data_IF_322686085845
#
_entry.id   IF_322686085845
#
_cell.length_a   1.000
_cell.length_b   1.000
_cell.length_c   1.000
_cell.angle_alpha   90.00
_cell.angle_beta   90.00
_cell.angle_gamma   90.00
#
_symmetry.space_group_name_H-M   'P 1'
#
loop_
_entity.id
_entity.type
_entity.pdbx_description
1 polymer ?
#
# COMPACT_ATOMS: atom_id res chain seq x y z
N UNK A 1 -55.37 21.46 37.79
CA UNK A 1 -54.50 21.62 38.82
C UNK A 1 -53.80 20.09 38.68
N UNK A 2 -52.39 19.77 39.15
CA UNK A 2 -51.91 18.67 39.97
C UNK A 2 -52.27 17.63 40.25
N UNK A 3 -51.70 16.52 39.17
CA UNK A 3 -50.65 15.64 40.14
C UNK A 3 -51.03 14.84 41.51
N UNK A 4 -50.54 13.41 41.65
CA UNK A 4 -49.74 13.00 41.41
C UNK A 4 -49.99 11.27 41.23
N UNK A 5 -49.56 10.40 40.41
CA UNK A 5 -48.20 9.78 40.58
C UNK A 5 -48.15 8.21 41.42
N UNK A 6 -47.42 7.33 41.18
CA UNK A 6 -47.25 6.14 41.72
C UNK A 6 -47.65 4.87 41.28
N UNK A 7 -47.20 4.11 41.15
CA UNK A 7 -45.63 3.60 41.33
C UNK A 7 -45.03 2.57 40.34
N UNK A 8 -43.40 2.22 40.02
CA UNK A 8 -42.75 1.49 39.05
C UNK A 8 -42.92 0.41 39.22
N UNK A 9 -42.39 -0.87 39.01
CA UNK A 9 -42.01 -2.18 39.15
C UNK A 9 -41.81 -3.04 37.72
N UNK A 10 -40.74 -3.79 37.08
CA UNK A 10 -40.60 -4.32 36.14
C UNK A 10 -41.15 -5.73 36.23
N UNK A 11 -41.08 -6.75 34.68
CA UNK A 11 -40.32 -7.52 34.52
C UNK A 11 -41.04 -8.58 33.56
N UNK A 12 -40.19 -8.71 32.47
CA UNK A 12 -40.26 -10.32 31.15
C UNK A 12 -40.94 -9.81 30.14
N UNK A 13 -40.25 -9.80 29.20
CA UNK A 13 -39.81 -10.50 28.01
C UNK A 13 -40.44 -11.48 27.33
N UNK A 14 -41.27 -11.80 25.98
CA UNK A 14 -40.97 -12.91 25.07
C UNK A 14 -40.65 -12.40 24.01
N UNK A 15 -39.80 -12.61 22.97
CA UNK A 15 -39.37 -12.36 21.82
C UNK A 15 -40.09 -12.89 20.34
N UNK A 16 -40.87 -12.13 19.79
CA UNK A 16 -41.71 -13.09 18.58
C UNK A 16 -40.38 -12.99 17.73
N UNK A 17 -40.03 -14.22 16.98
CA UNK A 17 -39.64 -13.88 15.88
C UNK A 17 -39.69 -13.49 14.71
N UNK A 18 -39.21 -12.45 14.00
CA UNK A 18 -38.75 -11.74 13.00
C UNK A 18 -37.59 -12.57 11.87
N UNK A 19 -37.80 -13.59 11.39
CA UNK A 19 -36.66 -13.87 10.57
C UNK A 19 -36.73 -13.31 9.60
N UNK A 20 -36.53 -12.03 9.44
CA UNK A 20 -35.41 -11.15 8.38
C UNK A 20 -34.32 -12.43 7.30
N UNK A 21 -34.67 -12.61 6.08
CA UNK A 21 -34.07 -13.70 5.74
C UNK A 21 -32.63 -12.93 5.36
N UNK A 22 -31.96 -12.25 6.50
CA UNK A 22 -30.42 -11.37 5.61
C UNK A 22 -29.78 -13.01 4.77
N UNK A 23 -29.50 -12.13 4.26
CA UNK A 23 -28.95 -12.78 2.77
C UNK A 23 -27.45 -12.41 3.68
N UNK A 24 -26.63 -13.29 4.22
CA UNK A 24 -25.82 -12.92 5.34
C UNK A 24 -24.45 -12.95 3.83
N UNK A 25 -23.95 -12.05 3.08
CA UNK A 25 -22.19 -12.15 3.09
C UNK A 25 -21.70 -12.35 4.05
N UNK A 26 -21.05 -13.65 4.24
CA UNK A 26 -20.23 -14.22 5.16
C UNK A 26 -19.14 -13.42 5.34
N UNK A 27 -19.24 -12.39 6.75
CA UNK A 27 -18.49 -11.91 7.02
C UNK A 27 -17.85 -12.78 8.03
N UNK A 28 -16.60 -12.85 7.55
CA UNK A 28 -15.38 -14.17 7.90
C UNK A 28 -15.25 -13.27 9.07
N UNK A 29 -15.22 -13.38 10.10
CA UNK A 29 -14.84 -12.62 11.35
C UNK A 29 -13.49 -12.09 11.45
N UNK A 30 -12.81 -11.05 11.65
CA UNK A 30 -11.76 -10.78 11.56
C UNK A 30 -10.85 -11.88 12.77
N UNK A 31 -11.40 -12.16 13.51
CA UNK A 31 -10.34 -13.41 14.53
C UNK A 31 -10.16 -14.82 13.84
N UNK A 32 -11.04 -15.03 12.85
CA UNK A 32 -10.78 -16.27 12.24
C UNK A 32 -9.71 -15.84 11.07
N UNK A 33 -9.14 -14.92 10.28
CA UNK A 33 -7.85 -14.36 10.19
C UNK A 33 -6.66 -14.37 11.29
N UNK A 34 -7.00 -14.71 12.97
CA UNK A 34 -5.61 -13.92 13.60
C UNK A 34 -4.62 -15.39 13.73
N UNK A 35 -3.11 -15.13 13.12
CA UNK A 35 -2.76 -15.91 13.27
C UNK A 35 -1.67 -16.25 14.38
N UNK A 36 -2.14 -17.62 15.35
CA UNK A 36 -1.49 -18.11 16.64
C UNK A 36 -0.35 -18.25 16.70
N UNK A 37 0.84 -18.43 15.56
CA UNK A 37 1.99 -18.55 15.42
C UNK A 37 2.85 -18.61 14.37
N UNK A 38 3.37 -18.12 13.74
CA UNK A 38 4.33 -18.37 12.21
C UNK A 38 5.67 -19.40 12.52
N UNK A 39 5.98 -20.12 11.65
CA UNK A 39 6.83 -21.10 11.88
C UNK A 39 8.29 -20.51 11.82
N UNK A 40 9.48 -20.29 13.35
CA UNK A 40 10.20 -19.87 13.04
C UNK A 40 10.32 -18.29 13.47
N UNK A 41 9.31 -17.79 13.50
CA UNK A 41 9.03 -16.13 14.29
C UNK A 41 9.06 -16.57 15.56
N UNK A 42 10.15 -15.63 16.01
CA UNK A 42 10.07 -15.78 17.83
C UNK A 42 8.67 -15.40 18.25
N UNK A 43 8.81 -15.80 19.58
CA UNK A 43 7.54 -15.02 20.80
C UNK A 43 7.67 -13.30 20.54
N UNK A 44 6.45 -12.93 20.01
CA UNK A 44 5.73 -11.24 19.46
C UNK A 44 5.08 -11.15 20.73
N UNK A 45 4.69 -9.67 20.54
CA UNK A 45 3.94 -9.34 21.94
C UNK A 45 2.58 -8.66 21.14
N UNK A 46 2.82 -8.60 19.77
CA UNK A 46 1.95 -7.76 19.01
C UNK A 46 1.01 -9.07 18.17
N UNK A 47 -0.71 -8.51 17.96
CA UNK A 47 -1.28 -9.14 17.21
C UNK A 47 -1.08 -8.97 15.65
N UNK A 48 -1.10 -10.08 15.18
CA UNK A 48 -1.33 -10.45 13.42
C UNK A 48 -2.19 -11.59 12.74
N UNK A 49 -2.33 -10.53 11.98
CA UNK A 49 -3.69 -11.44 10.85
C UNK A 49 -3.59 -11.40 9.61
N UNK A 50 -4.03 -12.71 9.02
CA UNK A 50 -3.68 -12.75 7.72
C UNK A 50 -5.19 -13.66 6.83
N UNK A 51 -5.16 -13.24 6.02
CA UNK A 51 -6.37 -14.06 5.30
C UNK A 51 -7.04 -13.11 3.88
N UNK A 52 -8.49 -13.28 3.89
CA UNK A 52 -8.88 -12.68 2.16
C UNK A 52 -9.94 -11.33 2.76
N UNK A 53 -9.69 -10.56 1.57
CA UNK A 53 -10.85 -9.63 1.49
C UNK A 53 -10.84 -10.00 -0.12
N UNK A 54 -12.32 -10.11 -0.19
CA UNK A 54 -13.22 -10.44 -1.74
C UNK A 54 -13.19 -8.97 -2.21
N UNK A 55 -12.88 -8.94 -3.62
CA UNK A 55 -12.87 -7.50 -4.00
C UNK A 55 -14.13 -7.67 -5.42
N UNK A 56 -14.14 -9.18 -5.78
CA UNK A 56 -15.16 -9.65 -6.85
C UNK A 56 -15.70 -10.98 -6.72
N UNK A 57 -16.81 -11.23 -6.28
CA UNK A 57 -17.68 -12.25 -6.04
C UNK A 57 -17.86 -12.77 -7.55
N UNK A 58 -18.29 -12.22 -8.71
CA UNK A 58 -18.50 -12.39 -9.99
C UNK A 58 -17.55 -13.14 -10.36
N UNK A 59 -16.11 -12.63 -10.24
CA UNK A 59 -14.91 -13.46 -11.12
C UNK A 59 -14.14 -13.96 -10.17
N UNK A 60 -14.85 -14.51 -8.72
CA UNK A 60 -13.63 -15.11 -7.60
C UNK A 60 -12.31 -14.10 -7.59
N UNK A 61 -12.26 -13.12 -7.17
CA UNK A 61 -11.00 -12.12 -7.43
C UNK A 61 -11.17 -12.08 -6.03
N UNK A 62 -9.78 -12.09 -5.00
CA UNK A 62 -9.70 -11.57 -3.47
C UNK A 62 -7.94 -11.42 -3.72
N UNK A 63 -7.93 -10.38 -2.55
CA UNK A 63 -6.65 -9.54 -2.13
C UNK A 63 -6.55 -10.77 -0.99
N UNK A 64 -5.05 -11.43 -0.73
CA UNK A 64 -4.48 -11.75 0.39
C UNK A 64 -3.97 -10.64 1.12
N UNK A 65 -4.25 -10.56 2.27
CA UNK A 65 -3.64 -9.25 3.44
C UNK A 65 -2.73 -10.13 4.22
N UNK A 66 -2.00 -9.43 4.89
CA UNK A 66 -1.05 -9.62 6.02
C UNK A 66 -1.34 -8.54 7.30
N UNK A 67 -1.45 -8.37 8.02
CA UNK A 67 -2.11 -6.98 9.51
C UNK A 67 -1.40 -7.66 10.83
N UNK A 68 -0.46 -6.84 10.47
CA UNK A 68 0.16 -6.43 12.45
C UNK A 68 -0.20 -5.35 13.20
N UNK A 69 -0.60 -5.67 14.52
CA UNK A 69 -1.10 -4.41 15.09
C UNK A 69 -0.11 -3.76 15.78
N UNK A 70 -0.05 -2.51 16.03
CA UNK A 70 1.02 -1.75 16.79
C UNK A 70 1.94 -2.44 18.14
N UNK A 71 2.91 -2.59 18.76
CA UNK A 71 3.46 -3.25 20.21
C UNK A 71 2.81 -2.33 20.86
N UNK A 72 1.64 -2.70 21.55
CA UNK A 72 2.09 -2.56 23.17
C UNK A 72 1.54 -1.08 23.76
N UNK A 73 0.28 -0.16 23.40
CA UNK A 73 0.31 0.48 24.55
C UNK A 73 -1.56 1.02 24.26
N UNK A 74 -1.99 1.21 25.49
CA UNK A 74 -3.55 0.50 25.72
C UNK A 74 -4.41 1.84 25.92
N UNK A 75 -3.62 3.05 25.34
CA UNK A 75 -4.75 4.10 25.47
C UNK A 75 -5.14 4.66 24.31
N UNK A 76 -4.63 4.79 23.06
CA UNK A 76 -5.00 5.86 22.18
C UNK A 76 -4.85 5.00 21.18
N UNK A 77 -5.92 5.56 19.87
CA UNK A 77 -6.16 4.99 18.57
C UNK A 77 -4.65 5.16 17.88
N UNK A 78 -3.91 4.37 17.65
CA UNK A 78 -2.53 4.29 16.71
C UNK A 78 -3.33 4.29 15.22
N UNK A 79 -2.41 4.99 14.43
CA UNK A 79 -2.07 5.26 13.39
C UNK A 79 -2.53 3.77 12.45
N UNK A 80 -3.50 3.64 11.27
CA UNK A 80 -2.94 2.60 10.24
C UNK A 80 -2.81 2.68 8.95
N UNK A 81 -1.07 2.21 8.86
CA UNK A 81 -0.29 2.76 7.97
C UNK A 81 -0.43 1.47 6.87
N UNK A 82 -0.95 1.68 5.32
CA UNK A 82 -1.01 0.74 4.30
C UNK A 82 0.88 0.53 3.89
N UNK A 83 1.36 -0.38 4.59
CA UNK A 83 2.87 -0.67 4.55
C UNK A 83 4.03 0.19 5.25
N UNK A 84 5.29 0.41 5.56
CA UNK A 84 5.84 -0.77 6.18
C UNK A 84 6.50 -0.15 7.42
N UNK A 85 6.46 -1.13 8.70
CA UNK A 85 7.32 -0.70 10.15
C UNK A 85 6.39 -0.47 10.87
N UNK A 86 7.39 -0.48 12.53
CA UNK A 86 6.47 -1.03 13.57
C UNK A 86 6.27 -0.06 14.62
N UNK A 87 5.73 1.01 14.03
CA UNK A 87 5.31 2.05 14.92
C UNK A 87 3.77 2.49 15.06
N UNK A 88 2.93 1.73 14.18
CA UNK A 88 1.64 1.55 13.53
C UNK A 88 0.86 1.07 13.79
N UNK A 89 -0.08 0.16 13.44
CA UNK A 89 -0.57 -0.45 12.75
C UNK A 89 -0.87 -0.49 11.35
N UNK A 90 0.03 -1.92 10.63
CA UNK A 90 0.33 -1.84 9.46
C UNK A 90 -0.24 -3.21 8.98
N UNK A 91 -0.68 -2.62 7.78
CA UNK A 91 -1.48 -3.14 6.72
C UNK A 91 -1.04 -3.70 5.29
N UNK A 92 -0.51 -4.87 5.15
CA UNK A 92 0.15 -5.42 3.84
C UNK A 92 -0.58 -6.17 3.25
N UNK A 93 -1.43 -5.42 2.36
CA UNK A 93 -2.42 -6.32 0.86
C UNK A 93 -1.11 -6.33 -0.06
N UNK A 94 -1.21 -7.55 -0.75
CA UNK A 94 -0.50 -8.54 -1.67
C UNK A 94 -1.75 -7.90 -3.14
N UNK A 95 -1.19 -7.16 -4.22
CA UNK A 95 -1.77 -6.44 -4.97
C UNK A 95 -1.20 -5.68 -6.10
N UNK A 96 -1.99 -6.15 -7.98
CA UNK A 96 -3.02 -6.65 -8.12
C UNK A 96 -3.21 -7.94 -7.68
N UNK A 97 -4.43 -8.99 -7.81
CA UNK A 97 -4.51 -9.94 -7.91
C UNK A 97 -3.71 -10.47 -9.14
N UNK A 98 -3.50 -11.74 -8.54
CA UNK A 98 -1.86 -12.50 -8.94
C UNK A 98 -0.92 -12.08 -8.55
N UNK A 99 -0.77 -10.92 -7.62
CA UNK A 99 0.73 -11.06 -6.80
C UNK A 99 0.68 -11.75 -6.08
N UNK A 100 1.46 -12.63 -5.65
CA UNK A 100 1.55 -13.55 -4.58
C UNK A 100 0.71 -14.74 -4.27
N UNK A 101 -0.24 -14.62 -3.08
CA UNK A 101 -1.31 -15.01 -2.64
C UNK A 101 -2.73 -14.65 -3.07
N UNK A 102 -2.90 -13.54 -3.73
CA UNK A 102 -4.06 -12.96 -4.09
C UNK A 102 -3.91 -13.37 -5.56
N UNK A 103 -5.05 -13.40 -5.85
CA UNK A 103 -5.85 -14.20 -7.50
C UNK A 103 -7.54 -13.98 -7.70
N UNK A 104 -6.96 -14.09 -8.47
CA UNK A 104 -8.52 -14.22 -9.75
C UNK A 104 -8.66 -15.73 -10.21
N UNK A 105 -9.98 -16.15 -9.89
CA UNK A 105 -10.32 -17.28 -10.80
C UNK A 105 -10.47 -17.28 -12.13
N UNK A 106 -10.92 -16.09 -12.85
CA UNK A 106 -11.03 -15.43 -14.35
C UNK A 106 -9.58 -15.65 -14.77
N UNK A 107 -9.03 -15.86 -15.54
CA UNK A 107 -7.51 -15.49 -15.96
C UNK A 107 -7.65 -15.11 -17.35
N UNK A 108 -8.77 -14.39 -17.82
CA UNK A 108 -8.92 -13.17 -18.83
C UNK A 108 -8.66 -11.95 -17.90
N UNK A 109 -8.60 -11.79 -16.44
CA UNK A 109 -8.24 -10.62 -15.84
C UNK A 109 -6.93 -10.44 -16.07
N UNK A 110 -6.06 -11.14 -16.02
CA UNK A 110 -4.50 -10.51 -16.05
C UNK A 110 -3.73 -11.02 -17.26
N UNK A 111 -4.92 -10.31 -18.11
CA UNK A 111 -4.70 -9.87 -19.63
C UNK A 111 -4.52 -8.28 -19.80
N UNK A 112 -5.17 -7.44 -19.11
CA UNK A 112 -5.68 -6.24 -19.24
C UNK A 112 -5.61 -5.56 -18.04
N UNK A 113 -4.58 -5.49 -16.99
CA UNK A 113 -4.02 -5.07 -15.99
C UNK A 113 -3.88 -3.85 -16.48
N UNK A 114 -4.59 -2.84 -15.85
CA UNK A 114 -3.96 -1.31 -15.61
C UNK A 114 -3.86 -0.80 -14.49
N UNK A 115 -3.60 0.34 -14.42
CA UNK A 115 -3.66 1.26 -12.77
C UNK A 115 -4.69 1.60 -12.50
N UNK A 116 -5.44 2.05 -12.98
CA UNK A 116 -6.85 2.37 -13.07
C UNK A 116 -7.50 1.46 -12.29
N UNK A 117 -8.09 0.11 -13.15
CA UNK A 117 -8.05 -1.23 -12.30
C UNK A 117 -8.04 -1.71 -10.81
N UNK A 118 -6.41 -1.59 -10.80
CA UNK A 118 -5.61 -1.49 -9.75
C UNK A 118 -5.96 -0.93 -8.60
N UNK A 119 -5.90 0.91 -9.05
CA UNK A 119 -6.33 1.62 -7.95
C UNK A 119 -7.79 1.30 -7.50
N UNK A 120 -9.17 1.23 -8.20
CA UNK A 120 -10.35 0.92 -7.91
C UNK A 120 -10.72 -0.44 -7.18
N UNK A 121 -9.45 -1.56 -7.40
CA UNK A 121 -9.40 -2.67 -6.33
C UNK A 121 -8.99 -2.72 -5.19
N UNK A 122 -8.45 -1.15 -5.06
CA UNK A 122 -7.52 -1.15 -3.78
C UNK A 122 -8.61 -0.21 -2.67
N UNK A 123 -9.46 0.49 -3.58
CA UNK A 123 -10.39 1.03 -2.80
C UNK A 123 -11.24 0.10 -2.10
N UNK A 124 -11.68 -1.15 -3.13
CA UNK A 124 -12.91 -2.11 -2.90
C UNK A 124 -12.16 -2.55 -1.75
N UNK A 125 -10.66 -2.78 -1.57
CA UNK A 125 -10.01 -3.82 -0.42
C UNK A 125 -10.24 -3.07 0.89
N UNK A 126 -10.20 -1.73 0.64
CA UNK A 126 -9.50 -0.90 1.38
C UNK A 126 -11.43 -1.03 2.50
N UNK A 127 -12.05 -1.25 1.79
CA UNK A 127 -13.98 -0.73 2.07
C UNK A 127 -14.15 -1.76 2.88
N UNK A 128 -13.91 -3.33 1.92
CA UNK A 128 -14.14 -4.12 2.66
C UNK A 128 -13.20 -5.18 4.04
N UNK A 129 -12.34 -4.45 3.87
CA UNK A 129 -11.39 -4.67 5.26
C UNK A 129 -11.52 -3.98 6.54
N UNK A 130 -12.26 -2.71 6.07
CA UNK A 130 -12.47 -1.46 6.98
C UNK A 130 -14.19 -2.50 7.89
N UNK A 131 -15.10 -3.16 6.66
CA UNK A 131 -16.03 -3.86 7.34
C UNK A 131 -15.83 -4.60 8.19
N UNK A 132 -14.52 -5.83 7.73
CA UNK A 132 -14.01 -6.79 8.32
C UNK A 132 -13.42 -6.27 9.90
N UNK A 133 -12.84 -4.99 9.61
CA UNK A 133 -11.64 -4.60 11.44
C UNK A 133 -12.69 -3.26 11.32
N UNK A 134 -14.02 -3.14 11.90
CA UNK A 134 -14.34 -1.97 12.26
C UNK A 134 -14.05 -1.26 12.93
N UNK A 135 -13.04 -1.67 14.37
CA UNK A 135 -12.14 -1.09 15.43
C UNK A 135 -11.21 -0.08 14.62
N UNK A 136 -10.88 0.31 13.62
CA UNK A 136 -9.97 0.75 13.06
C UNK A 136 -10.14 1.93 11.94
N UNK A 137 -11.89 2.16 12.01
CA UNK A 137 -12.36 3.13 11.01
C UNK A 137 -12.00 4.44 11.34
N UNK A 138 -11.74 4.95 12.59
CA UNK A 138 -11.30 5.88 13.15
C UNK A 138 -10.06 6.22 13.39
N UNK A 139 -9.11 5.32 12.91
CA UNK A 139 -7.66 5.88 13.27
C UNK A 139 -7.42 6.40 11.84
N UNK A 140 -6.41 7.35 11.98
CA UNK A 140 -5.68 8.15 11.04
C UNK A 140 -5.14 7.04 10.46
N UNK A 141 -5.54 7.08 8.83
CA UNK A 141 -5.11 6.38 7.96
C UNK A 141 -3.95 7.00 7.27
N UNK A 142 -2.67 5.94 6.61
CA UNK A 142 -1.60 6.67 6.05
C UNK A 142 -1.72 5.43 4.43
N UNK A 143 -1.51 6.15 3.55
CA UNK A 143 -0.91 5.10 2.67
C UNK A 143 0.54 5.20 2.20
N UNK A 144 1.53 4.22 2.26
CA UNK A 144 2.65 4.03 1.72
C UNK A 144 3.46 3.46 0.54
N UNK A 145 3.90 3.36 -0.15
CA UNK A 145 4.68 2.28 -1.21
C UNK A 145 5.79 2.55 -1.20
N UNK A 146 6.71 1.71 -2.26
CA UNK A 146 8.05 1.79 -2.49
C UNK A 146 8.07 1.40 -4.08
N UNK A 147 8.94 2.09 -5.14
CA UNK A 147 8.72 1.57 -6.84
C UNK A 147 7.73 1.97 -7.14
N UNK A 148 7.80 0.77 -8.06
CA UNK A 148 5.92 1.30 -9.04
C UNK A 148 4.45 1.82 -7.80
N UNK A 149 4.50 1.59 -6.52
CA UNK A 149 3.58 2.10 -5.85
C UNK A 149 3.44 3.66 -6.01
N UNK A 150 4.80 4.50 -6.44
CA UNK A 150 4.64 5.64 -6.75
C UNK A 150 3.52 6.04 -7.84
N UNK A 151 2.52 5.17 -8.41
CA UNK A 151 2.12 5.34 -8.99
C UNK A 151 0.37 4.95 -8.22
N UNK A 152 0.53 3.96 -7.60
CA UNK A 152 -1.02 3.32 -6.87
C UNK A 152 -1.21 4.19 -5.47
N UNK A 153 -0.10 4.31 -5.08
CA UNK A 153 -0.13 5.10 -4.13
C UNK A 153 -1.03 6.56 -3.72
N UNK A 154 -0.66 7.84 -4.76
CA UNK A 154 -1.31 8.62 -5.35
C UNK A 154 -2.87 8.69 -5.65
N UNK A 155 -3.15 7.53 -6.93
CA UNK A 155 -4.35 7.44 -7.65
C UNK A 155 -5.40 6.65 -6.61
N UNK A 156 -4.70 6.02 -5.86
CA UNK A 156 -5.61 4.88 -4.33
C UNK A 156 -6.52 6.48 -3.75
N UNK A 157 -5.39 7.46 -3.26
CA UNK A 157 -5.46 8.34 -2.39
C UNK A 157 -6.59 9.42 -3.23
N UNK A 158 -6.25 9.73 -4.14
CA UNK A 158 -7.31 10.56 -4.94
C UNK A 158 -8.84 9.73 -5.09
N UNK A 159 -8.82 8.61 -5.58
CA UNK A 159 -9.89 7.94 -5.54
C UNK A 159 -11.05 7.76 -3.74
N UNK A 160 -10.32 7.66 -2.59
CA UNK A 160 -10.40 7.70 -1.45
C UNK A 160 -11.22 9.09 -1.17
N UNK A 161 -10.63 10.37 -1.48
CA UNK A 161 -11.05 11.96 -2.01
C UNK A 161 -12.51 11.73 -2.07
N UNK A 162 -12.15 11.46 -3.22
CA UNK A 162 -13.65 11.71 -4.31
C UNK A 162 -14.46 10.62 -3.60
N UNK A 163 -14.37 9.13 -3.29
CA UNK A 163 -15.56 8.61 -2.72
C UNK A 163 -16.14 9.23 -1.34
N UNK A 164 -15.04 9.97 -0.77
CA UNK A 164 -15.51 11.03 0.70
C UNK A 164 -16.47 12.16 0.01
N UNK A 165 -16.14 12.88 -0.84
CA UNK A 165 -16.85 13.80 -1.20
C UNK A 165 -18.47 13.41 -1.86
N UNK A 166 -18.55 12.19 -2.69
CA UNK A 166 -19.93 11.53 -2.63
C UNK A 166 -20.41 11.25 -0.95
N UNK A 167 -19.59 10.80 -0.16
CA UNK A 167 -20.49 10.81 1.04
C UNK A 167 -20.39 11.79 2.03
N UNK A 168 -19.82 12.93 1.91
CA UNK A 168 -20.03 13.70 2.90
C UNK A 168 -21.27 15.02 2.11
N UNK A 169 -21.78 14.70 1.66
CA UNK A 169 -23.24 15.19 1.10
C UNK A 169 -24.22 14.66 1.40
N UNK A 170 -24.88 14.77 2.63
CA UNK A 170 -26.88 14.22 2.52
C UNK A 170 -27.00 14.22 0.89
N UNK A 171 -27.88 13.02 0.39
CA UNK A 171 -28.18 13.70 -0.50
C UNK A 171 -29.55 14.19 -0.34
N UNK A 172 -29.69 15.10 -1.11
CA UNK A 172 -31.23 15.86 -1.24
C UNK A 172 -32.20 14.82 -1.19
N UNK A 173 -33.48 15.06 -0.90
CA UNK A 173 -34.48 14.18 -1.31
C UNK A 173 -34.71 13.99 -3.08
N UNK A 174 -34.62 15.81 -3.42
CA UNK A 174 -34.42 15.39 -5.06
C UNK A 174 -33.38 14.35 -5.60
N UNK A 175 -32.37 14.58 -5.18
CA UNK A 175 -31.19 13.91 -5.25
C UNK A 175 -31.24 12.25 -5.35
N UNK A 176 -31.99 11.94 -3.92
CA UNK A 176 -32.02 10.59 -3.75
C UNK A 176 -32.90 10.00 -4.91
N UNK A 177 -34.20 10.76 -5.27
CA UNK A 177 -35.33 10.89 -6.38
C UNK A 177 -34.92 10.46 -7.91
N UNK A 178 -33.70 11.44 -7.87
CA UNK A 178 -33.31 11.49 -9.66
C UNK A 178 -32.47 10.17 -9.30
N UNK A 179 -31.67 9.91 -7.84
CA UNK A 179 -30.76 8.59 -8.15
C UNK A 179 -31.60 7.07 -8.41
N UNK A 180 -33.10 7.17 -7.35
CA UNK A 180 -33.61 6.11 -7.53
C UNK A 180 -34.54 6.02 -8.67
N UNK A 181 -34.75 7.02 -9.67
CA UNK A 181 -35.41 6.79 -11.02
C UNK A 181 -34.10 6.83 -11.94
N UNK A 182 -33.19 7.07 -12.32
CA UNK A 182 -31.82 6.53 -12.69
C UNK A 182 -31.72 5.20 -12.87
N UNK A 183 -31.03 4.37 -11.49
CA UNK A 183 -31.07 3.18 -10.70
C UNK A 183 -32.55 1.85 -11.68
N UNK A 184 -33.81 2.74 -11.75
CA UNK A 184 -34.80 2.42 -12.09
C UNK A 184 -35.27 2.33 -13.77
N UNK A 185 -34.57 3.21 -14.43
CA UNK A 185 -34.51 3.60 -15.66
C UNK A 185 -33.22 3.43 -17.07
N UNK A 186 -32.08 2.88 -16.15
CA UNK A 186 -31.28 2.10 -16.87
C UNK A 186 -30.79 0.71 -16.74
N UNK A 187 -31.38 0.14 -15.73
CA UNK A 187 -31.89 -1.43 -15.79
C UNK A 187 -30.43 -2.07 -15.55
N UNK A 188 -30.45 -3.35 -15.31
CA UNK A 188 -29.05 -3.95 -14.72
C UNK A 188 -28.47 -4.75 -16.43
N UNK A 189 -29.09 -4.26 -17.89
CA UNK A 189 -28.32 -4.74 -18.63
C UNK A 189 -27.11 -3.75 -19.31
N UNK A 190 -27.12 -2.03 -18.44
CA UNK A 190 -26.53 -1.28 -18.91
C UNK A 190 -25.24 -0.91 -17.80
N UNK A 191 -24.26 -0.98 -18.60
CA UNK A 191 -22.94 -0.67 -17.97
C UNK A 191 -22.72 0.90 -16.93
N UNK A 192 -23.29 0.41 -15.79
CA UNK A 192 -23.20 1.76 -14.96
C UNK A 192 -21.84 2.50 -14.98
N UNK A 193 -20.94 2.09 -15.36
CA UNK A 193 -19.60 2.76 -15.51
C UNK A 193 -19.34 3.27 -16.87
N UNK A 194 -20.12 3.21 -17.83
CA UNK A 194 -19.43 3.65 -19.39
C UNK A 194 -20.83 3.32 -20.43
N UNK A 195 -21.44 4.13 -20.76
CA UNK A 195 -22.67 3.96 -21.41
C UNK A 195 -22.69 4.42 -22.98
N UNK A 196 -21.08 4.55 -23.50
CA UNK A 196 -20.63 4.88 -24.64
C UNK A 196 -19.57 4.26 -25.42
N UNK A 197 -18.94 3.39 -25.02
CA UNK A 197 -18.17 2.53 -25.75
C UNK A 197 -18.47 0.71 -26.29
N UNK A 198 -18.43 0.28 -26.96
CA UNK A 198 -18.32 -0.91 -27.73
C UNK A 198 -17.37 -1.64 -28.04
N UNK A 199 -17.74 -2.82 -27.93
CA UNK A 199 -16.90 -4.21 -27.42
C UNK A 199 -16.49 -4.34 -28.91
N UNK A 200 -15.54 -5.53 -29.17
CA UNK A 200 -15.20 -5.92 -30.55
C UNK A 200 -13.80 -6.75 -30.13
N UNK A 201 -14.40 -8.17 -30.81
CA UNK A 201 -13.65 -9.27 -31.25
C UNK A 201 -14.01 -9.95 -32.55
N UNK A 202 -13.34 -10.68 -33.20
CA UNK A 202 -11.78 -10.84 -33.30
C UNK A 202 -11.57 -11.07 -35.06
N UNK A 203 -10.45 -11.44 -35.85
CA UNK A 203 -9.67 -11.30 -36.69
C UNK A 203 -9.77 -9.89 -37.53
N UNK A 204 -8.83 -10.25 -38.50
CA UNK A 204 -7.84 -11.04 -39.05
C UNK A 204 -6.67 -9.89 -39.30
N UNK A 205 -5.28 -10.79 -39.38
CA UNK A 205 -4.01 -10.47 -39.86
C UNK A 205 -3.46 -10.66 -41.40
N UNK A 206 -2.80 -9.19 -41.91
CA UNK A 206 -1.38 -9.84 -42.17
C UNK A 206 -0.40 -8.61 -41.97
N UNK A 207 0.90 -9.01 -41.46
CA UNK A 207 2.42 -8.91 -42.00
C UNK A 207 2.59 -9.11 -43.13
N UNK A 208 3.44 -7.85 -43.64
CA UNK A 208 4.91 -7.48 -42.98
C UNK A 208 5.08 -6.33 -43.37
N UNK A 209 6.49 -5.91 -42.97
CA UNK A 209 8.12 -6.54 -43.25
C UNK A 209 9.13 -5.39 -41.59
N UNK A 210 10.50 -6.29 -41.32
CA UNK A 210 10.96 -5.66 -40.67
C UNK A 210 11.40 -4.14 -41.58
N UNK A 211 12.56 -3.69 -41.00
CA UNK A 211 14.19 -3.67 -40.20
C UNK A 211 14.51 -2.61 -39.46
N UNK A 212 15.06 -2.71 -38.10
CA UNK A 212 16.32 -2.13 -38.21
C UNK A 212 17.00 -2.81 -37.06
N UNK A 213 18.22 -3.71 -37.05
CA UNK A 213 18.93 -4.25 -35.20
C UNK A 213 19.95 -3.77 -35.53
N UNK A 214 20.46 -3.30 -34.21
CA UNK A 214 22.10 -3.46 -34.10
C UNK A 214 21.78 -2.52 -32.89
N UNK A 215 22.14 -3.00 -31.41
CA UNK A 215 22.73 -2.65 -30.19
C UNK A 215 22.69 -4.07 -29.41
N UNK A 216 23.40 -4.86 -30.04
CA UNK A 216 23.99 -6.13 -29.63
C UNK A 216 25.54 -6.05 -29.63
N UNK A 217 26.41 -5.40 -28.90
CA UNK A 217 28.07 -5.64 -28.67
C UNK A 217 28.72 -5.01 -27.47
N UNK A 218 27.76 -4.62 -26.37
CA UNK A 218 28.73 -3.99 -25.16
C UNK A 218 27.96 -4.76 -24.14
N UNK A 219 27.11 -5.81 -24.04
CA UNK A 219 27.00 -6.61 -22.53
C UNK A 219 27.54 -7.84 -22.50
N UNK A 220 28.13 -8.63 -23.46
CA UNK A 220 28.69 -9.67 -23.46
C UNK A 220 29.76 -10.08 -22.76
N UNK A 221 30.30 -9.15 -23.17
CA UNK A 221 32.42 -8.98 -22.52
C UNK A 221 32.12 -8.10 -21.11
N UNK A 222 31.64 -7.83 -20.43
CA UNK A 222 31.38 -7.70 -19.02
C UNK A 222 30.76 -8.37 -18.19
N UNK A 223 29.53 -9.30 -18.57
CA UNK A 223 28.90 -10.84 -18.11
C UNK A 223 30.23 -11.69 -18.09
N UNK A 224 31.23 -11.41 -18.69
CA UNK A 224 32.26 -13.02 -18.93
C UNK A 224 33.42 -12.49 -17.86
N UNK A 225 33.68 -11.36 -18.03
CA UNK A 225 34.70 -10.96 -16.93
C UNK A 225 33.84 -10.94 -15.60
N UNK A 226 32.65 -10.58 -15.23
CA UNK A 226 31.98 -10.35 -13.63
C UNK A 226 32.14 -12.04 -13.59
N UNK A 227 31.76 -12.84 -14.49
CA UNK A 227 31.79 -14.29 -13.68
C UNK A 227 32.82 -14.57 -13.31
N UNK A 228 34.05 -14.94 -14.27
CA UNK A 228 35.45 -15.01 -13.87
C UNK A 228 36.01 -14.32 -12.37
N UNK A 229 35.25 -12.97 -12.62
CA UNK A 229 36.38 -12.48 -11.10
C UNK A 229 34.81 -12.82 -10.12
N UNK A 230 33.60 -12.93 -9.97
CA UNK A 230 32.75 -13.57 -8.81
C UNK A 230 33.24 -14.74 -8.35
N UNK A 231 33.47 -15.58 -9.76
CA UNK A 231 34.45 -17.12 -9.39
C UNK A 231 35.55 -17.56 -7.80
N UNK A 232 36.41 -16.05 -7.81
CA UNK A 232 37.14 -16.47 -6.90
C UNK A 232 37.43 -15.29 -5.63
N UNK A 233 36.16 -14.58 -5.15
CA UNK A 233 36.02 -13.89 -4.03
C UNK A 233 34.70 -14.06 -3.55
N UNK A 234 34.53 -14.74 -2.73
CA UNK A 234 33.76 -14.92 -0.93
C UNK A 234 32.38 -15.52 -1.54
N UNK A 235 32.07 -15.73 -0.42
CA UNK A 235 30.44 -16.51 -0.42
C UNK A 235 29.51 -15.24 -0.19
N UNK A 236 29.21 -15.03 -1.57
CA UNK A 236 27.95 -14.17 -1.68
C UNK A 236 26.86 -14.37 -0.80
N UNK A 237 26.69 -13.29 0.00
CA UNK A 237 25.42 -13.71 1.29
C UNK A 237 24.07 -14.28 0.26
N UNK A 238 23.19 -14.48 1.28
CA UNK A 238 22.25 -15.75 0.74
C UNK A 238 21.52 -14.34 0.30
N UNK A 239 21.01 -14.91 -1.12
CA UNK A 239 20.02 -13.61 -1.44
C UNK A 239 18.44 -13.82 -0.69
N UNK A 240 18.19 -12.81 -0.11
CA UNK A 240 16.46 -12.68 0.77
C UNK A 240 15.73 -13.01 0.09
N UNK A 241 15.70 -12.45 -1.34
CA UNK A 241 14.41 -12.96 -2.12
C UNK A 241 14.15 -14.38 -2.20
N UNK A 242 15.32 -15.33 -2.15
CA UNK A 242 15.16 -16.80 -2.18
C UNK A 242 14.96 -17.36 -0.94
N UNK A 243 15.44 -16.74 0.46
CA UNK A 243 14.70 -17.41 1.73
C UNK A 243 13.43 -16.72 1.72
N UNK A 244 12.88 -15.30 1.05
CA UNK A 244 11.20 -15.40 1.15
C UNK A 244 10.53 -16.26 0.69
N UNK A 245 10.91 -16.48 -0.49
CA UNK A 245 10.33 -17.11 -1.72
C UNK A 245 10.45 -19.16 -0.98
N UNK A 246 11.51 -19.45 -0.47
CA UNK A 246 11.36 -20.25 0.20
C UNK A 246 10.67 -20.85 1.51
N UNK A 247 10.37 -19.54 2.03
CA UNK A 247 9.76 -19.33 3.37
C UNK A 247 7.79 -19.60 3.26
N UNK A 248 7.56 -18.65 2.43
CA UNK A 248 6.65 -18.58 1.66
C UNK A 248 5.95 -19.84 0.78
N UNK A 249 6.80 -20.92 0.25
CA UNK A 249 5.96 -21.99 -0.07
C UNK A 249 6.40 -23.37 0.37
N UNK A 250 6.51 -23.18 1.79
CA UNK A 250 6.44 -23.95 2.91
C UNK A 250 4.76 -24.18 3.03
N UNK A 251 4.59 -25.33 2.92
CA UNK A 251 2.87 -26.06 3.43
C UNK A 251 2.94 -25.22 5.08
N UNK A 252 3.43 -25.44 5.57
CA UNK A 252 3.27 -24.95 7.47
C UNK A 252 3.28 -23.27 7.72
N UNK A 253 3.98 -22.73 6.73
CA UNK A 253 3.61 -21.27 6.88
C UNK A 253 2.24 -20.98 5.85
N UNK A 254 1.96 -21.61 5.22
CA UNK A 254 0.81 -20.95 4.44
C UNK A 254 -0.28 -21.59 5.31
N UNK A 255 -0.37 -22.53 5.95
CA UNK A 255 -1.99 -22.89 6.82
C UNK A 255 -1.52 -21.97 7.75
N UNK A 256 -0.49 -21.50 8.67
CA UNK A 256 -0.58 -20.42 9.63
C UNK A 256 -1.11 -18.82 8.74
N UNK A 257 -0.52 -18.65 7.66
CA UNK A 257 -0.96 -17.46 6.77
C UNK A 257 -2.60 -17.70 6.56
N UNK A 258 -3.43 -18.62 6.82
CA UNK A 258 -4.46 -19.20 6.20
C UNK A 258 -4.31 -18.63 4.43
N UNK A 259 -3.17 -18.91 4.05
CA UNK A 259 -3.16 -18.69 2.72
C UNK A 259 -2.71 -19.76 1.80
N UNK A 260 -3.39 -19.46 0.40
CA UNK A 260 -3.70 -20.59 -0.53
C UNK A 260 -3.01 -20.11 -1.73
N UNK A 261 -2.63 -21.28 -2.40
CA UNK A 261 -2.23 -21.02 -4.29
C UNK A 261 -3.41 -21.35 -4.84
N UNK A 262 -3.70 -20.27 -5.85
CA UNK A 262 -4.99 -20.22 -6.60
C UNK A 262 -4.23 -19.97 -7.90
N UNK A 263 -4.42 -20.88 -8.83
CA UNK A 263 -4.05 -20.58 -10.54
C UNK A 263 -2.23 -20.87 -10.50
N UNK A 264 -1.87 -20.37 -9.47
CA UNK A 264 -0.61 -20.42 -9.68
C UNK A 264 0.13 -21.39 -8.95
N UNK A 265 1.31 -22.36 -8.94
CA UNK A 265 1.27 -24.00 -8.65
C UNK A 265 3.11 -23.30 -7.40
N UNK A 266 3.38 -21.43 -7.30
CA UNK A 266 4.06 -21.47 -5.98
C UNK A 266 3.68 -20.47 -5.91
N UNK A 267 4.09 -19.48 -4.74
CA UNK A 267 4.19 -18.07 -4.38
C UNK A 267 5.37 -17.47 -4.86
N UNK A 268 5.34 -16.44 -5.38
CA UNK A 268 6.38 -15.45 -6.52
C UNK A 268 6.38 -13.74 -5.81
N UNK A 269 7.54 -13.85 -4.76
CA UNK A 269 7.90 -11.72 -4.79
C UNK A 269 7.28 -11.07 -5.97
N UNK A 270 7.56 -11.56 -7.14
CA UNK A 270 7.63 -10.74 -8.61
C UNK A 270 6.62 -11.62 -9.21
N UNK A 271 5.23 -11.49 -9.59
CA UNK A 271 4.22 -12.29 -10.60
C UNK A 271 4.53 -12.28 -12.24
N UNK A 272 5.20 -13.39 -12.89
CA UNK A 272 4.78 -13.37 -14.19
C UNK A 272 4.06 -13.57 -14.98
N UNK A 273 2.58 -13.82 -14.00
CA UNK A 273 1.37 -14.43 -15.29
C UNK A 273 1.02 -12.65 -15.57
N UNK A 274 1.18 -11.33 -14.55
CA UNK A 274 0.34 -10.39 -15.07
C UNK A 274 1.10 -10.02 -16.35
N UNK A 275 -0.34 -9.16 -17.82
CA UNK A 275 0.40 -8.75 -18.28
C UNK A 275 -0.13 -6.94 -18.26
N UNK A 276 0.27 -6.24 -17.67
CA UNK A 276 0.14 -5.15 -17.28
C UNK A 276 0.29 -4.16 -18.78
N UNK A 277 -0.29 -3.06 -18.47
CA UNK A 277 -0.27 -2.16 -19.45
C UNK A 277 1.04 -1.44 -19.27
N UNK A 278 1.60 -1.41 -20.80
CA UNK A 278 3.44 -0.39 -20.74
C UNK A 278 2.99 0.69 -20.61
N UNK A 279 1.70 1.51 -20.85
CA UNK A 279 1.87 2.52 -21.44
C UNK A 279 1.58 3.76 -19.80
N UNK A 280 1.09 2.52 -18.80
CA UNK A 280 0.56 3.38 -17.75
C UNK A 280 1.92 3.62 -16.84
N UNK A 281 3.40 3.16 -17.40
CA UNK A 281 4.66 3.19 -16.23
C UNK A 281 5.04 4.46 -17.53
N UNK A 282 4.64 5.38 -18.08
CA UNK A 282 5.12 6.55 -18.70
C UNK A 282 3.44 7.86 -18.23
N UNK A 283 2.98 7.06 -17.66
CA UNK A 283 1.98 8.54 -17.12
C UNK A 283 2.53 9.25 -16.04
N UNK A 284 2.54 10.73 -15.84
CA UNK A 284 3.51 11.24 -14.77
C UNK A 284 2.14 11.08 -13.66
N UNK A 285 3.11 11.02 -12.29
CA UNK A 285 1.69 11.04 -10.81
C UNK A 285 1.99 12.72 -10.36
N UNK A 286 2.53 13.72 -11.12
CA UNK A 286 2.91 14.56 -10.60
C UNK A 286 1.25 15.59 -10.73
N UNK A 287 0.87 15.16 -11.87
CA UNK A 287 -0.36 16.33 -11.18
C UNK A 287 -1.41 15.30 -10.11
N UNK A 288 -1.52 14.46 -10.11
CA UNK A 288 -2.37 13.82 -8.89
C UNK A 288 -1.79 14.14 -7.29
N UNK A 289 -0.64 13.91 -7.47
CA UNK A 289 -0.06 14.34 -6.59
C UNK A 289 0.10 15.89 -5.98
N UNK A 290 -0.13 16.53 -6.65
CA UNK A 290 -0.17 18.22 -6.71
C UNK A 290 -1.68 18.53 -6.71
N UNK A 291 -2.78 17.61 -6.82
CA UNK A 291 -4.18 17.63 -6.50
C UNK A 291 -4.13 17.32 -5.09
N UNK A 292 -3.54 16.00 -4.28
CA UNK A 292 -3.96 16.02 -3.32
C UNK A 292 -2.86 16.80 -2.25
N UNK A 293 -2.23 17.87 -3.20
CA UNK A 293 -1.18 18.10 -1.50
C UNK A 293 -2.30 19.64 -1.81
N UNK A 294 -2.69 19.98 -3.03
CA UNK A 294 -4.20 21.34 -2.83
C UNK A 294 -4.88 21.10 -1.82
N UNK A 295 -5.33 19.46 -2.05
CA UNK A 295 -6.65 19.12 -1.21
C UNK A 295 -6.31 18.85 0.04
N UNK A 296 -4.88 19.29 0.76
CA UNK A 296 -5.14 18.84 2.25
C UNK A 296 -3.55 17.89 2.59
N UNK A 297 -3.98 17.15 1.82
CA UNK A 297 -2.93 15.73 1.86
C UNK A 297 -2.10 15.60 1.90
N UNK A 298 -1.31 15.46 3.10
CA UNK A 298 0.06 15.55 3.97
C UNK A 298 1.20 14.41 2.88
N UNK A 299 1.79 14.88 2.30
CA UNK A 299 2.59 14.08 0.94
C UNK A 299 4.64 14.19 1.74
N UNK A 300 4.72 13.47 2.02
CA UNK A 300 6.44 12.56 1.85
C UNK A 300 6.81 11.70 1.07
N UNK A 301 7.82 12.39 0.31
CA UNK A 301 8.60 11.56 -0.66
C UNK A 301 10.05 11.27 -0.18
N UNK A 302 10.63 9.78 -0.20
CA UNK A 302 12.07 9.35 0.06
C UNK A 302 12.52 8.98 -0.90
N UNK A 303 14.04 8.62 -0.71
CA UNK A 303 14.63 8.07 -1.90
C UNK A 303 16.13 7.96 -1.00
N UNK A 304 16.31 6.70 -1.47
CA UNK A 304 17.72 5.98 -1.18
C UNK A 304 18.77 6.33 -1.91
N UNK A 305 19.93 7.05 -1.75
CA UNK A 305 20.78 7.78 -1.98
C UNK A 305 21.33 6.44 -3.16
N UNK A 306 21.82 5.46 -3.01
CA UNK A 306 22.46 4.38 -3.87
C UNK A 306 21.16 3.67 -4.65
N UNK A 307 19.88 4.37 -5.11
CA UNK A 307 19.17 3.62 -5.88
C UNK A 307 19.47 4.19 -7.09
N UNK A 308 20.00 3.16 -8.14
CA UNK A 308 19.53 3.17 -10.00
C UNK A 308 18.70 2.88 -10.61
N UNK A 309 17.27 2.34 -9.72
CA UNK A 309 16.37 2.16 -10.61
C UNK A 309 15.31 3.40 -10.72
N UNK A 310 15.42 4.12 -9.65
CA UNK A 310 14.81 5.23 -9.68
C UNK A 310 15.51 6.51 -8.42
N UNK A 311 17.11 7.10 -9.56
CA UNK A 311 17.91 7.80 -9.18
C UNK A 311 17.49 8.95 -8.49
N UNK A 312 17.70 9.47 -6.85
CA UNK A 312 17.63 10.20 -6.14
C UNK A 312 17.30 11.61 -6.54
N UNK A 313 18.26 11.60 -7.98
CA UNK A 313 17.87 13.18 -8.63
C UNK A 313 16.75 13.34 -9.49
N UNK A 314 16.18 12.23 -9.56
CA UNK A 314 15.06 12.34 -10.47
C UNK A 314 14.17 12.98 -9.55
N UNK A 315 13.50 12.16 -8.75
CA UNK A 315 12.74 12.33 -7.47
C UNK A 315 12.73 13.65 -6.93
N UNK A 316 14.34 14.12 -6.80
CA UNK A 316 14.10 15.22 -5.77
C UNK A 316 14.27 16.91 -6.85
N UNK A 317 14.22 16.42 -8.29
CA UNK A 317 13.78 17.52 -9.29
C UNK A 317 12.70 17.76 -9.67
N UNK A 318 11.55 16.38 -9.55
CA UNK A 318 10.30 16.43 -9.82
C UNK A 318 9.50 16.80 -8.48
N UNK A 319 9.85 16.91 -7.25
CA UNK A 319 9.41 17.55 -5.95
C UNK A 319 9.98 18.59 -6.03
N UNK A 320 11.11 19.25 -5.92
CA UNK A 320 11.28 20.83 -5.98
C UNK A 320 10.10 21.09 -7.16
N UNK A 321 10.18 20.64 -8.26
CA UNK A 321 9.15 21.53 -9.61
C UNK A 321 8.08 21.25 -9.43
N UNK A 322 7.20 20.43 -8.18
CA UNK A 322 5.88 20.32 -7.65
C UNK A 322 5.92 21.35 -7.04
N UNK A 323 6.71 21.27 -5.71
CA UNK A 323 6.61 22.73 -4.96
C UNK A 323 6.61 24.24 -5.48
N UNK A 324 7.16 23.87 -6.53
CA UNK A 324 7.94 25.44 -7.31
C UNK A 324 6.39 25.61 -8.43
N UNK A 325 5.71 25.03 -8.73
CA UNK A 325 4.14 24.68 -9.51
C UNK A 325 2.93 25.29 -8.79
N UNK A 326 3.41 24.80 -7.08
CA UNK A 326 2.53 25.12 -6.37
C UNK A 326 2.69 26.16 -5.26
N UNK A 327 3.70 26.92 -5.73
CA UNK A 327 4.18 28.17 -5.00
C UNK A 327 4.25 27.72 -2.99
N UNK A 328 4.45 26.87 -2.87
CA UNK A 328 4.62 26.31 -1.48
C UNK A 328 6.18 27.04 -0.76
N UNK A 329 6.14 27.70 0.39
CA UNK A 329 7.00 28.29 1.11
C UNK A 329 8.17 27.21 1.43
N UNK A 330 9.60 27.27 1.12
CA UNK A 330 10.32 26.27 2.21
C UNK A 330 10.10 26.71 3.45
N UNK A 331 9.85 25.61 4.46
CA UNK A 331 9.87 26.16 6.00
C UNK A 331 11.33 25.17 6.61
N UNK A 332 11.76 24.02 6.25
CA UNK A 332 13.07 23.28 6.38
C UNK A 332 13.61 24.07 5.05
N UNK A 333 14.84 23.98 4.91
CA UNK A 333 15.67 24.44 3.66
C UNK A 333 16.64 23.19 3.67
N UNK A 334 16.98 22.89 2.15
CA UNK A 334 18.04 21.64 2.05
C UNK A 334 19.25 21.66 3.06
N UNK A 335 18.88 20.79 4.18
CA UNK A 335 20.05 20.33 5.31
C UNK A 335 20.12 18.85 5.23
N UNK A 336 21.21 18.86 6.04
CA UNK A 336 21.24 17.38 6.55
C UNK A 336 20.54 16.99 7.77
N UNK A 337 19.90 15.38 8.13
CA UNK A 337 19.45 15.27 8.97
C UNK A 337 20.13 14.18 10.17
N UNK A 338 19.75 13.54 11.19
CA UNK A 338 20.35 12.78 11.68
C UNK A 338 19.32 11.68 12.32
N UNK A 339 20.76 10.82 12.75
CA UNK A 339 20.34 8.95 13.46
C UNK A 339 20.38 9.14 14.79
N UNK A 340 19.62 9.40 15.67
CA UNK A 340 20.39 9.68 16.82
C UNK A 340 20.73 8.20 17.47
N UNK A 341 22.05 8.78 18.75
CA UNK A 341 21.87 8.01 19.56
C UNK A 341 22.29 6.08 19.63
N UNK A 342 23.20 6.00 18.07
CA UNK A 342 23.96 4.38 18.32
C UNK A 342 25.07 4.39 17.96
N UNK A 343 26.22 5.25 18.33
CA UNK A 343 27.84 4.79 18.70
C UNK A 343 28.05 6.17 19.71
N UNK A 344 28.72 5.38 20.36
CA UNK A 344 29.67 6.62 21.77
C UNK A 344 31.27 5.93 21.05
N UNK A 345 31.94 7.04 20.35
CA UNK A 345 32.85 7.45 20.64
C UNK A 345 33.97 7.28 21.87
N UNK A 346 34.51 6.64 22.45
CA UNK A 346 35.85 6.36 23.64
C UNK A 346 36.83 7.43 22.99
N UNK A 347 36.94 8.78 23.40
CA UNK A 347 37.75 9.15 23.26
C UNK A 347 38.34 9.88 24.89
N UNK A 348 39.62 9.64 25.19
CA UNK A 348 39.87 10.24 26.62
C UNK A 348 39.03 10.46 28.19
N UNK A 349 38.30 9.19 28.26
CA UNK A 349 37.42 9.06 29.36
C UNK A 349 35.98 9.72 29.08
N UNK A 350 35.99 10.28 27.95
CA UNK A 350 34.88 10.86 27.50
C UNK A 350 33.41 10.08 26.81
N UNK A 351 32.74 9.83 26.81
CA UNK A 351 31.17 9.22 26.43
C UNK A 351 31.01 10.55 25.81
N UNK A 352 31.42 10.24 24.03
CA UNK A 352 30.92 11.63 23.42
C UNK A 352 29.66 10.46 22.37
N UNK A 353 28.70 10.82 22.71
CA UNK A 353 27.06 10.08 21.49
C UNK A 353 27.48 11.17 20.29
N UNK A 354 27.55 10.24 19.18
CA UNK A 354 27.75 10.93 17.75
C UNK A 354 26.41 10.54 17.18
N UNK A 355 25.92 11.73 16.85
CA UNK A 355 24.64 12.01 16.01
C UNK A 355 25.09 11.42 14.15
N UNK A 356 25.08 10.23 13.68
CA UNK A 356 25.50 9.96 12.58
C UNK A 356 24.22 10.79 11.30
N UNK A 357 24.99 11.53 10.42
CA UNK A 357 23.70 12.01 8.87
C UNK A 357 23.22 10.87 8.66
N UNK A 358 21.70 10.88 8.78
CA UNK A 358 20.77 9.76 8.28
C UNK A 358 20.69 9.85 6.92
N UNK A 359 21.33 11.54 6.31
CA UNK A 359 20.85 12.08 4.87
C UNK A 359 20.62 13.55 4.89
N UNK A 360 19.75 14.03 3.93
CA UNK A 360 19.61 15.06 3.38
C UNK A 360 17.61 15.40 3.65
N UNK A 361 17.38 16.19 3.53
CA UNK A 361 15.85 16.98 3.85
C UNK A 361 15.43 18.24 3.26
N UNK A 362 14.19 18.09 2.74
CA UNK A 362 13.77 19.68 2.38
C UNK A 362 12.21 20.03 2.67
N UNK A 363 11.60 20.54 3.26
CA UNK A 363 10.18 20.79 3.66
C UNK A 363 9.29 21.90 3.19
N UNK A 364 8.54 21.71 2.49
CA UNK A 364 7.54 22.85 2.15
C UNK A 364 6.09 22.79 2.82
N UNK A 365 6.05 24.33 3.28
CA UNK A 365 4.89 23.98 4.73
C UNK A 365 4.94 23.14 5.52
N UNK A 366 3.98 22.49 5.86
CA UNK A 366 3.26 21.43 6.99
C UNK A 366 3.01 20.29 6.09
N UNK A 367 2.89 20.62 4.24
CA UNK A 367 2.49 19.75 3.61
C UNK A 367 2.88 18.62 2.32
N UNK A 368 4.18 19.05 2.24
CA UNK A 368 4.73 18.42 1.05
C UNK A 368 6.45 18.50 1.75
N UNK A 369 7.47 17.16 1.88
CA UNK A 369 8.38 17.15 2.40
C UNK A 369 8.91 16.06 1.61
N UNK A 370 10.66 16.30 1.25
CA UNK A 370 11.34 15.29 0.48
C UNK A 370 12.79 14.99 1.19
N UNK A 371 13.02 13.69 1.78
CA UNK A 371 14.23 13.35 2.64
C UNK A 371 14.87 12.30 1.21
N UNK A 372 16.18 12.53 1.32
CA UNK A 372 17.01 10.95 0.98
C UNK A 372 17.42 10.31 2.64
N UNK A 373 18.44 8.92 1.90
CA UNK A 373 18.77 7.95 3.04
C UNK A 373 19.88 7.86 2.36
N UNK A 374 20.71 7.96 3.79
CA UNK A 374 22.09 7.77 3.19
C UNK A 374 22.90 6.49 3.22
N UNK A 375 23.14 5.67 1.90
CA UNK A 375 23.37 4.02 2.19
C UNK A 375 21.74 3.55 2.06
N UNK A 376 20.94 3.76 1.62
CA UNK A 376 19.50 3.29 1.17
C UNK A 376 19.84 3.11 -0.13
N UNK A 377 18.96 1.69 -0.47
CA UNK A 377 18.69 1.52 -1.86
C UNK A 377 17.97 1.64 -2.19
N UNK A 378 17.04 1.07 -3.01
CA UNK A 378 15.86 1.32 -3.90
C UNK A 378 14.97 0.38 -2.89
N UNK A 379 15.51 -0.13 -1.96
CA UNK A 379 14.70 -0.85 -0.74
C UNK A 379 15.08 -0.31 0.77
N UNK A 380 15.05 0.66 1.08
CA UNK A 380 15.05 1.55 1.72
C UNK A 380 14.99 1.10 3.05
N UNK A 381 13.68 0.58 3.56
CA UNK A 381 14.11 0.04 5.08
C UNK A 381 14.27 -1.39 4.85
N UNK A 382 14.58 -2.27 3.98
CA UNK A 382 15.44 -3.13 3.94
C UNK A 382 17.17 -2.78 4.08
N UNK A 383 17.07 -1.99 3.50
CA UNK A 383 18.91 -1.67 3.28
C UNK A 383 19.22 -0.42 4.95
N UNK A 384 18.30 0.22 5.19
CA UNK A 384 18.40 1.38 6.11
C UNK A 384 17.40 1.37 7.65
N UNK A 385 17.47 0.06 7.87
CA UNK A 385 16.11 -0.16 9.06
C UNK A 385 15.77 1.35 9.75
N UNK A 386 16.91 1.41 10.71
CA UNK A 386 16.62 2.27 11.77
C UNK A 386 17.00 3.87 11.25
N UNK A 387 17.33 4.04 9.84
CA UNK A 387 17.08 5.34 9.37
C UNK A 387 15.71 5.71 8.83
N UNK A 388 15.22 4.32 8.43
CA UNK A 388 13.41 4.18 7.70
C UNK A 388 12.47 4.56 8.92
N UNK A 389 13.09 3.77 9.99
CA UNK A 389 12.07 4.13 11.22
C UNK A 389 12.26 5.54 11.43
N UNK A 390 13.45 6.66 11.72
CA UNK A 390 13.31 7.53 12.13
C UNK A 390 12.46 8.71 10.99
N UNK A 391 12.65 8.33 9.95
CA UNK A 391 11.91 9.17 8.82
C UNK A 391 10.22 8.50 9.10
N UNK A 392 10.12 7.43 9.58
CA UNK A 392 8.66 7.42 9.56
C UNK A 392 7.83 7.67 10.95
N UNK A 393 8.50 7.60 11.93
CA UNK A 393 8.24 8.22 12.94
C UNK A 393 7.84 9.48 13.11
N UNK A 394 8.76 10.47 12.28
CA UNK A 394 8.68 12.18 12.07
C UNK A 394 7.80 12.43 11.33
N UNK A 395 7.77 11.36 9.97
CA UNK A 395 6.15 11.82 9.45
C UNK A 395 4.92 11.61 10.11
N UNK A 396 4.87 10.17 10.76
CA UNK A 396 3.66 10.06 11.39
C UNK A 396 3.41 11.46 12.40
N UNK A 397 4.04 11.93 13.17
CA UNK A 397 4.50 13.04 14.32
C UNK A 397 3.98 14.35 13.39
N UNK A 398 4.04 14.22 12.28
CA UNK A 398 3.91 15.81 11.39
C UNK A 398 5.07 16.50 12.04
N UNK A 399 6.24 15.72 11.76
CA UNK A 399 7.57 16.56 12.18
C UNK A 399 8.68 16.74 11.09
N UNK A 400 9.68 17.62 10.89
CA UNK A 400 10.64 17.37 10.20
C UNK A 400 11.37 16.39 10.41
N UNK A 401 12.51 15.64 9.70
CA UNK A 401 13.34 15.22 10.57
C UNK A 401 14.69 15.58 11.40
N UNK A 402 15.25 14.71 12.50
CA UNK A 402 15.75 15.59 13.28
C UNK A 402 17.27 16.69 12.98
N UNK A 403 17.21 17.47 13.17
CA UNK A 403 18.89 18.40 13.44
C UNK A 403 19.76 17.79 14.00
N UNK A 404 20.67 18.56 13.80
CA UNK A 404 22.14 18.57 15.07
C UNK A 404 21.52 18.67 16.18
#
# INVERSE_FOLDING_TARGET
>A
MQTQSWMMILAAVCAALVHFCSSAVESHSAQADQISSLPGQPRVSFQQFSGYITIDEKQDRSFFYYFVEAENDTTALKPLVVWFSGEANMLYPESPAGTGFSYSANTSFYTNLNDEITARDNLVFLKNWFIKFPQYKNSELFIAGESYAGHFVPQLAQLILESAEQTSGSLSPACLAVRSQYSQEVGDSVDRFDVTLNSCLPSVDPQPVRCIRNLHNCFSLYMTLLSAYAASHRECGVCIGDEVNKYLNREDVQKSLHARLVGVANWSMCSGALRYNIKDKEITMIPVMGSLVKSGVRTFVYSGDQDSVIPLFGTRTLVDGLAKELRLNTTVPYRNWFEENRSASIHEYEINFINHVGGWTQVYGDILSFATVRGGSHTVPGTQPARALVLFTAFLKGQPPPAE
#
